data_IF_960340981197
#
_entry.id   IF_960340981197
#
_cell.length_a   1.000
_cell.length_b   1.000
_cell.length_c   1.000
_cell.angle_alpha   90.00
_cell.angle_beta   90.00
_cell.angle_gamma   90.00
#
_symmetry.space_group_name_H-M   'P 1'
#
loop_
_entity.id
_entity.type
_entity.pdbx_description
1 polymer ?
#
# COMPACT_ATOMS: atom_id res chain seq x y z
N UNK A 1 0.11 4.30 -0.17
CA UNK A 1 -1.63 5.05 0.47
C UNK A 1 -2.47 4.44 1.73
N UNK A 2 -1.90 3.54 2.45
CA UNK A 2 -2.42 3.16 4.00
C UNK A 2 -2.35 3.87 4.57
N UNK A 3 -1.15 4.59 4.88
CA UNK A 3 -1.33 5.94 5.63
C UNK A 3 -1.96 6.85 5.35
N UNK A 4 -2.20 7.12 4.35
CA UNK A 4 -3.30 8.34 4.33
C UNK A 4 -4.43 7.88 4.13
N UNK A 5 -5.18 6.75 4.11
CA UNK A 5 -6.35 5.68 4.86
C UNK A 5 -6.73 5.64 5.60
N UNK A 6 -5.77 5.26 6.80
CA UNK A 6 -5.46 5.59 8.09
C UNK A 6 -5.52 6.57 8.75
N UNK A 7 -5.28 7.66 8.13
CA UNK A 7 -5.72 9.16 8.85
C UNK A 7 -6.89 9.45 8.66
N UNK A 8 -7.84 8.89 7.32
CA UNK A 8 -9.31 9.27 6.68
C UNK A 8 -10.01 8.90 7.43
N UNK A 9 -9.75 7.19 7.64
CA UNK A 9 -10.80 6.07 7.99
C UNK A 9 -10.59 5.63 9.48
N UNK A 10 -9.64 5.89 10.29
CA UNK A 10 -8.35 5.39 11.24
C UNK A 10 -8.77 3.72 11.51
N UNK A 11 -8.50 3.29 12.55
CA UNK A 11 -8.36 1.77 12.91
C UNK A 11 -9.30 0.57 12.03
N UNK A 12 -10.25 1.70 11.53
CA UNK A 12 -11.36 0.63 10.60
C UNK A 12 -10.37 0.06 9.25
N UNK A 13 -9.48 0.39 9.06
CA UNK A 13 -8.84 -0.33 7.83
C UNK A 13 -8.49 -1.48 8.21
N UNK A 14 -8.16 -1.68 9.46
CA UNK A 14 -7.56 -3.12 9.78
C UNK A 14 -9.28 -4.24 9.47
N UNK A 15 -10.12 -3.62 10.20
CA UNK A 15 -11.35 -4.40 10.28
C UNK A 15 -12.08 -4.98 8.36
N UNK A 16 -11.99 -3.64 8.02
CA UNK A 16 -12.39 -3.52 6.32
C UNK A 16 -11.40 -5.07 5.83
N UNK A 17 -9.87 -5.14 6.50
CA UNK A 17 -9.09 -5.80 5.18
C UNK A 17 -9.46 -7.34 6.04
N UNK A 18 -9.81 -7.80 7.29
CA UNK A 18 -10.19 -8.87 8.56
C UNK A 18 -11.42 -9.15 7.63
N UNK A 19 -12.39 -8.16 7.36
CA UNK A 19 -13.53 -8.76 6.45
C UNK A 19 -13.54 -9.04 4.89
N UNK A 20 -12.42 -8.69 4.21
CA UNK A 20 -11.81 -8.77 3.16
C UNK A 20 -11.28 -10.76 3.09
N UNK A 21 -10.38 -10.60 3.83
CA UNK A 21 -9.89 -11.71 4.13
C UNK A 21 -10.95 -12.99 4.50
N UNK A 22 -11.62 -12.53 5.33
CA UNK A 22 -13.06 -13.91 5.54
C UNK A 22 -13.86 -14.14 4.76
N UNK A 23 -13.95 -13.04 3.86
CA UNK A 23 -14.61 -13.46 2.25
C UNK A 23 -13.48 -13.72 1.41
N UNK A 24 -12.55 -13.82 0.99
CA UNK A 24 -11.28 -14.59 0.39
C UNK A 24 -11.38 -16.24 1.23
N UNK A 25 -11.06 -16.41 2.53
CA UNK A 25 -11.35 -17.75 2.86
C UNK A 25 -12.38 -18.56 2.36
N UNK A 26 -13.48 -17.79 2.38
CA UNK A 26 -14.67 -18.92 2.51
C UNK A 26 -15.33 -18.84 0.86
N UNK A 27 -14.83 -17.98 -0.16
CA UNK A 27 -14.98 -17.72 -1.26
C UNK A 27 -14.29 -18.07 -2.77
N UNK A 28 -12.95 -17.42 -2.15
CA UNK A 28 -11.98 -18.61 -3.19
C UNK A 28 -10.83 -19.81 -3.00
N UNK A 29 -10.00 -19.40 -1.60
CA UNK A 29 -9.28 -20.43 -1.65
C UNK A 29 -8.58 -19.85 -0.26
N UNK A 30 -8.53 -21.04 0.79
CA UNK A 30 -8.23 -20.79 2.07
C UNK A 30 -6.39 -20.66 1.94
N UNK A 31 -5.54 -21.04 1.57
CA UNK A 31 -4.50 -20.53 1.48
C UNK A 31 -3.89 -19.42 1.19
N UNK A 32 -5.31 -18.54 -0.12
CA UNK A 32 -4.69 -17.57 -0.87
C UNK A 32 -5.52 -16.44 0.86
N UNK A 33 -6.27 -16.68 1.38
CA UNK A 33 -6.40 -16.24 2.28
C UNK A 33 -5.91 -16.03 3.37
N UNK A 34 -4.68 -16.74 4.33
CA UNK A 34 -3.63 -16.59 5.24
C UNK A 34 -2.71 -15.76 4.27
N UNK A 35 -2.31 -15.78 3.32
CA UNK A 35 -0.92 -15.37 2.58
C UNK A 35 -1.39 -13.75 2.15
N UNK A 36 -2.59 -13.55 1.68
CA UNK A 36 -3.29 -12.12 1.84
C UNK A 36 -3.31 -11.53 3.26
N UNK A 37 -3.98 -12.19 4.28
CA UNK A 37 -3.67 -11.52 5.59
C UNK A 37 -2.15 -11.76 6.11
N UNK A 38 -1.27 -12.07 5.58
CA UNK A 38 0.46 -12.26 6.43
C UNK A 38 0.78 -11.35 5.52
N UNK A 39 0.33 -11.18 4.23
CA UNK A 39 1.36 -9.85 3.08
C UNK A 39 0.54 -8.58 3.74
N UNK A 40 -0.79 -8.26 4.28
CA UNK A 40 -1.47 -6.98 4.43
C UNK A 40 -0.23 -6.65 6.04
N UNK A 41 -0.37 -7.88 7.43
CA UNK A 41 0.40 -7.40 8.10
C UNK A 41 1.55 -7.23 8.17
N UNK A 42 2.69 -8.00 7.36
CA UNK A 42 3.88 -7.74 6.85
C UNK A 42 4.37 -6.04 6.20
N UNK A 43 3.07 -5.40 5.18
CA UNK A 43 3.41 -4.35 4.70
C UNK A 43 3.03 -3.24 5.31
N UNK A 44 1.89 -3.56 6.27
CA UNK A 44 1.75 -2.55 7.23
C UNK A 44 2.69 -2.49 8.63
N UNK A 45 2.96 -3.57 8.89
CA UNK A 45 4.57 -3.65 9.51
C UNK A 45 5.59 -2.74 8.88
N UNK A 46 5.54 -3.07 7.88
CA UNK A 46 6.59 -2.11 7.07
C UNK A 46 6.27 -0.70 7.10
N UNK A 47 5.16 -0.28 6.46
CA UNK A 47 4.62 0.98 6.35
C UNK A 47 4.64 1.84 8.24
N UNK A 48 4.43 1.19 9.29
CA UNK A 48 4.47 1.82 10.31
C UNK A 48 6.23 1.83 10.91
N UNK A 49 6.76 1.12 10.50
CA UNK A 49 8.57 1.26 10.46
C UNK A 49 9.16 2.54 9.94
N UNK A 50 8.30 2.61 8.36
CA UNK A 50 9.01 3.37 7.65
C UNK A 50 8.12 4.74 8.35
N UNK A 51 7.01 4.71 8.86
CA UNK A 51 6.84 5.94 9.76
C UNK A 51 7.18 6.47 11.01
N UNK A 52 8.14 5.49 11.59
CA UNK A 52 8.78 5.73 12.92
C UNK A 52 10.02 6.34 12.24
N UNK A 53 10.21 5.79 11.42
CA UNK A 53 11.82 6.04 10.92
C UNK A 53 11.62 7.29 9.40
N UNK A 54 10.84 7.89 9.25
CA UNK A 54 11.00 8.47 7.75
C UNK A 54 10.21 10.06 7.92
N UNK A 55 10.33 10.34 9.88
CA UNK A 55 9.29 11.12 10.38
C UNK A 55 9.74 12.70 10.00
N UNK A 56 10.74 13.18 8.64
CA UNK A 56 11.50 14.00 8.64
C UNK A 56 10.81 14.53 6.87
N UNK A 57 10.26 13.92 6.24
CA UNK A 57 9.96 13.76 5.25
C UNK A 57 8.43 14.37 4.78
N UNK A 58 8.17 14.87 3.48
CA UNK A 58 7.28 15.31 3.05
C UNK A 58 6.31 13.85 2.68
N UNK A 59 4.66 14.07 3.34
CA UNK A 59 3.81 13.23 3.01
C UNK A 59 3.67 12.22 1.69
N UNK A 60 4.24 13.30 0.72
CA UNK A 60 4.25 12.69 -0.89
C UNK A 60 5.24 11.50 -1.06
N UNK A 61 6.53 12.03 -0.64
CA UNK A 61 7.09 11.17 -1.02
C UNK A 61 7.78 10.06 -0.43
N UNK A 62 7.28 10.19 1.02
CA UNK A 62 7.06 9.04 2.14
C UNK A 62 6.28 7.90 1.72
N UNK A 63 4.77 8.55 0.43
CA UNK A 63 3.94 7.15 0.40
C UNK A 63 4.58 6.88 -0.69
N UNK A 64 5.47 7.03 -1.94
CA UNK A 64 6.00 6.66 -2.78
C UNK A 64 7.67 5.37 -2.17
N UNK A 65 8.12 5.53 -1.25
CA UNK A 65 8.92 5.09 -0.61
C UNK A 65 8.45 3.76 0.51
N UNK A 66 7.13 4.07 1.23
CA UNK A 66 6.75 3.22 1.80
C UNK A 66 5.92 2.09 0.80
N UNK A 67 5.64 2.30 -0.21
CA UNK A 67 4.66 1.71 -0.85
C UNK A 67 5.60 0.68 -1.70
N UNK A 68 6.71 1.41 -2.46
CA UNK A 68 8.01 0.50 -3.39
C UNK A 68 8.21 -0.81 -2.42
N UNK A 69 8.40 -0.81 -0.85
CA UNK A 69 9.19 -1.64 0.04
C UNK A 69 8.31 -2.57 0.28
N UNK A 70 7.23 -1.91 0.77
CA UNK A 70 5.90 -2.35 1.11
C UNK A 70 5.04 -3.60 -0.08
N UNK A 71 5.16 -3.17 -1.11
CA UNK A 71 4.97 -3.86 -2.57
C UNK A 71 5.77 -5.10 -3.01
N UNK A 72 6.93 -5.38 -2.74
CA UNK A 72 7.63 -6.93 -3.11
C UNK A 72 7.33 -7.17 -1.88
N UNK A 73 7.12 -7.18 -0.81
CA UNK A 73 6.61 -8.38 0.51
C UNK A 73 5.19 -8.70 -0.12
N UNK A 74 4.80 -7.86 -0.18
CA UNK A 74 3.13 -7.82 -0.50
C UNK A 74 2.66 -8.80 -1.88
N UNK A 75 3.43 -8.35 -2.94
CA UNK A 75 3.49 -9.36 -4.29
C UNK A 75 3.76 -10.60 -3.98
N UNK A 76 5.07 -10.75 -3.44
CA UNK A 76 5.85 -12.02 -3.23
C UNK A 76 4.84 -12.96 -2.47
N UNK A 77 4.22 -12.85 -1.25
CA UNK A 77 3.22 -13.60 -0.19
C UNK A 77 2.05 -13.65 -0.88
N UNK A 78 1.29 -12.89 -2.31
CA UNK A 78 0.13 -13.31 -2.25
C UNK A 78 0.40 -14.35 -3.73
N UNK A 79 1.48 -13.82 -4.42
CA UNK A 79 2.07 -14.69 -5.80
C UNK A 79 2.38 -16.36 -5.45
N UNK A 80 2.67 -16.15 -4.16
CA UNK A 80 3.65 -17.39 -3.67
C UNK A 80 2.08 -18.01 -3.04
N UNK A 81 1.36 -18.00 -2.73
CA UNK A 81 -0.03 -18.37 -2.02
C UNK A 81 -1.24 -18.34 -3.58
N UNK A 82 -0.55 -18.07 -4.39
CA UNK A 82 -1.28 -18.57 -6.16
C UNK A 82 -0.46 -19.60 -6.34
N UNK A 83 0.49 -19.96 -6.05
CA UNK A 83 1.36 -21.16 -6.48
C UNK A 83 2.37 -20.23 -8.04
N UNK A 84 1.67 -19.16 -8.07
CA UNK A 84 2.32 -18.20 -9.42
C UNK A 84 3.61 -17.36 -9.46
N UNK A 85 4.31 -17.70 -8.30
CA UNK A 85 5.01 -17.28 -7.87
C UNK A 85 6.85 -17.19 -9.54
N UNK A 86 6.47 -16.61 -10.22
CA UNK A 86 7.51 -16.61 -10.93
C UNK A 86 7.89 -15.17 -11.72
N UNK A 87 9.35 -15.33 -11.82
CA UNK A 87 10.18 -13.71 -12.19
C UNK A 87 9.39 -12.44 -13.16
N UNK A 88 8.15 -13.45 -13.97
CA UNK A 88 7.63 -12.02 -15.04
C UNK A 88 5.95 -11.71 -14.24
N UNK A 89 5.62 -12.53 -13.54
CA UNK A 89 4.59 -12.43 -12.63
C UNK A 89 5.01 -11.31 -11.46
N UNK A 90 5.82 -11.87 -10.55
CA UNK A 90 6.23 -10.80 -9.89
C UNK A 90 6.40 -9.65 -10.03
N UNK A 91 7.17 -9.50 -11.45
CA UNK A 91 7.63 -8.31 -12.03
C UNK A 91 6.51 -7.07 -12.56
N UNK A 92 5.59 -8.15 -13.06
CA UNK A 92 4.03 -7.63 -13.65
C UNK A 92 3.31 -7.16 -12.43
N UNK A 93 3.13 -7.46 -11.65
CA UNK A 93 2.48 -7.26 -10.46
C UNK A 93 3.01 -6.16 -9.68
N UNK A 94 4.48 -6.06 -8.83
CA UNK A 94 5.35 -4.92 -8.74
C UNK A 94 5.15 -4.24 -9.66
N UNK A 95 5.45 -3.59 -10.80
CA UNK A 95 5.09 -2.67 -11.94
C UNK A 95 3.76 -1.96 -11.83
N UNK A 96 2.98 -2.59 -11.66
CA UNK A 96 1.24 -2.40 -11.84
C UNK A 96 1.04 -1.47 -10.72
N UNK A 97 1.18 -1.96 -9.69
CA UNK A 97 1.14 -1.67 -7.97
C UNK A 97 1.92 -0.01 -8.25
N UNK A 98 3.26 0.26 -8.58
CA UNK A 98 4.11 0.96 -8.73
C UNK A 98 4.25 1.94 -9.61
N UNK A 99 3.11 1.33 -11.00
CA UNK A 99 2.59 2.99 -11.33
C UNK A 99 1.13 3.03 -11.15
N UNK A 100 0.21 2.46 -10.06
CA UNK A 100 -0.38 3.08 -9.64
C UNK A 100 -0.29 4.12 -8.98
N UNK A 101 0.67 3.68 -7.77
CA UNK A 101 1.32 4.71 -6.89
C UNK A 101 2.13 5.73 -7.30
N UNK A 102 2.45 5.67 -8.67
CA UNK A 102 3.33 7.02 -9.12
C UNK A 102 2.14 8.15 -9.66
N UNK A 103 1.43 7.18 -10.33
CA UNK A 103 -0.50 8.33 -11.32
C UNK A 103 -0.69 8.97 -9.61
N UNK A 104 -1.10 8.37 -8.85
CA UNK A 104 -1.47 9.27 -7.54
C UNK A 104 -0.50 10.03 -6.73
N UNK A 105 0.95 9.99 -6.52
CA UNK A 105 1.75 10.61 -6.46
C UNK A 105 1.55 11.86 -7.30
N UNK A 106 1.51 11.78 -8.68
CA UNK A 106 1.33 12.63 -9.54
C UNK A 106 0.24 13.65 -9.48
N UNK A 107 -1.00 13.07 -8.84
CA UNK A 107 -2.44 13.68 -8.62
C UNK A 107 -1.74 14.48 -7.58
N UNK A 108 -1.10 13.65 -6.23
CA UNK A 108 -0.79 14.77 -4.95
C UNK A 108 0.01 15.56 -5.56
N UNK A 109 0.82 15.46 -6.10
CA UNK A 109 1.83 16.56 -6.30
C UNK A 109 1.10 17.36 -7.21
N UNK A 110 0.31 17.88 -8.03
CA UNK A 110 -0.37 18.71 -9.02
C UNK A 110 -1.35 19.47 -8.07
N UNK A 111 -1.96 18.92 -7.07
CA UNK A 111 -3.25 19.17 -6.16
C UNK A 111 -2.26 20.26 -5.07
N UNK A 112 -1.58 20.01 -4.59
CA UNK A 112 -0.64 20.45 -3.69
C UNK A 112 -0.04 21.83 -3.83
N UNK A 113 0.55 21.48 -5.27
CA UNK A 113 1.15 23.00 -5.98
C UNK A 113 0.00 23.41 -6.35
N UNK A 114 -1.25 23.69 -6.61
CA UNK A 114 -2.38 24.40 -6.74
C UNK A 114 -2.39 24.99 -5.25
N UNK A 115 -2.31 24.55 -4.25
CA UNK A 115 -3.11 24.62 -3.30
C UNK A 115 -1.75 25.67 -2.61
N UNK A 116 -0.17 26.05 -2.49
CA UNK A 116 0.65 26.89 -2.63
C UNK A 116 0.38 28.20 -3.29
N UNK A 117 -0.28 28.11 -4.32
CA UNK A 117 -0.89 29.51 -5.30
C UNK A 117 -1.54 30.16 -4.96
N UNK A 118 -2.67 29.42 -4.05
CA UNK A 118 -3.52 29.90 -3.20
C UNK A 118 -3.71 30.77 -2.08
N UNK A 119 -2.23 30.02 -0.88
CA UNK A 119 -2.25 30.66 -0.04
C UNK A 119 -2.38 32.24 0.04
N UNK A 120 -2.69 33.31 0.75
CA UNK A 120 -2.14 34.56 0.82
C UNK A 120 -1.01 34.85 1.12
N UNK A 121 -0.38 35.61 0.48
CA UNK A 121 0.86 36.20 0.88
C UNK A 121 1.20 36.96 1.88
N UNK A 122 1.48 36.16 3.64
CA UNK A 122 1.42 37.06 4.42
C UNK A 122 2.11 38.51 4.39
#
# INVERSE_FOLDING_TARGET
MRDYTQRLIGDWVAAFMLIATIIVYFCVDRDLAYYSALAFLVSEGIDQIAFHFLKKEDLKDRILWSSAVATLFDGALILYGLNELTWPNYISHYAGKMLATFVIWLVLWHLHNKRSSLAPAE
#
